data_IF_537243837864
#
_entry.id   IF_537243837864
#
_cell.length_a   1.000
_cell.length_b   1.000
_cell.length_c   1.000
_cell.angle_alpha   90.00
_cell.angle_beta   90.00
_cell.angle_gamma   90.00
#
_symmetry.space_group_name_H-M   'P 1'
#
loop_
_entity.id
_entity.type
_entity.pdbx_description
1 polymer ?
#
# COMPACT_ATOMS: atom_id res chain seq x y z
N UNK A 1 -22.31 13.64 24.78
CA UNK A 1 -20.60 12.55 25.42
C UNK A 1 -20.19 12.19 23.61
N UNK A 2 -19.13 12.48 23.39
CA UNK A 2 -18.55 12.63 21.99
C UNK A 2 -17.80 11.07 22.07
N UNK A 3 -17.88 10.20 21.23
CA UNK A 3 -17.66 8.70 21.69
C UNK A 3 -15.93 8.83 20.49
N UNK A 4 -14.71 9.18 21.20
CA UNK A 4 -13.78 9.23 20.18
C UNK A 4 -13.81 8.21 18.65
N UNK A 5 -13.96 9.17 17.87
CA UNK A 5 -13.99 8.62 16.47
C UNK A 5 -12.57 7.71 16.43
N UNK A 6 -12.02 6.59 16.42
CA UNK A 6 -11.54 5.52 16.25
C UNK A 6 -11.14 5.35 15.16
N UNK A 7 -11.99 5.99 13.93
CA UNK A 7 -11.71 6.26 12.59
C UNK A 7 -10.19 6.05 11.99
N UNK A 8 -9.59 5.61 11.50
CA UNK A 8 -8.19 6.05 10.69
C UNK A 8 -9.27 6.10 9.62
N UNK A 9 -8.81 7.37 9.11
CA UNK A 9 -9.14 8.44 7.65
C UNK A 9 -8.33 8.50 6.74
N UNK A 10 -8.14 7.84 5.69
CA UNK A 10 -7.45 7.29 4.56
C UNK A 10 -8.10 7.42 2.95
N UNK A 11 -7.36 8.12 2.06
CA UNK A 11 -7.67 7.79 0.51
C UNK A 11 -6.15 7.59 -0.13
N UNK A 12 -7.13 6.37 -0.92
CA UNK A 12 -5.46 6.09 -1.62
C UNK A 12 -5.89 6.67 -3.35
N UNK A 13 -5.18 6.88 -4.26
CA UNK A 13 -5.68 6.57 -5.34
C UNK A 13 -4.45 5.28 -6.13
N UNK A 14 -5.07 4.08 -6.73
CA UNK A 14 -4.60 3.09 -7.50
C UNK A 14 -5.06 3.65 -8.76
N UNK A 15 -3.69 3.81 -9.56
CA UNK A 15 -3.41 3.57 -11.19
C UNK A 15 -2.97 1.88 -11.69
N UNK A 16 -3.53 1.76 -12.77
CA UNK A 16 -3.21 0.19 -13.35
C UNK A 16 -3.35 0.30 -14.85
N UNK A 17 -1.63 0.20 -15.44
CA UNK A 17 -1.70 -0.05 -16.82
C UNK A 17 -1.79 -1.28 -17.24
N UNK A 18 -2.43 -1.13 -18.08
CA UNK A 18 -2.75 -2.60 -18.60
C UNK A 18 -2.18 -3.71 -18.02
N UNK A 19 -2.62 -3.90 -16.80
CA UNK A 19 -2.84 -4.67 -15.93
C UNK A 19 -1.20 -5.47 -15.63
N UNK A 20 -0.27 -4.72 -16.38
CA UNK A 20 1.36 -5.55 -16.46
C UNK A 20 1.87 -4.07 -14.92
N UNK A 21 1.53 -2.96 -15.34
CA UNK A 21 3.03 -1.91 -14.13
C UNK A 21 1.39 -1.14 -13.53
N UNK A 22 1.28 -1.62 -12.11
CA UNK A 22 0.58 -0.86 -11.11
C UNK A 22 1.04 0.39 -10.55
N UNK A 23 0.18 1.28 -10.03
CA UNK A 23 1.13 2.50 -9.03
C UNK A 23 -0.15 2.88 -8.10
N UNK A 24 0.17 2.69 -6.70
CA UNK A 24 -0.26 3.06 -5.85
C UNK A 24 0.15 4.24 -4.83
N UNK A 25 -1.13 5.05 -4.52
CA UNK A 25 -0.80 6.63 -3.60
C UNK A 25 -1.62 6.17 -2.76
N UNK A 26 -1.31 6.08 -1.42
CA UNK A 26 -2.56 6.19 -0.01
C UNK A 26 -1.60 7.07 1.04
N UNK A 27 -2.57 8.05 1.49
CA UNK A 27 -2.57 8.12 2.52
C UNK A 27 -3.44 8.03 3.95
N UNK A 28 -2.83 8.14 5.36
CA UNK A 28 -4.28 7.44 6.17
C UNK A 28 -3.55 8.27 7.25
N UNK A 29 -4.60 9.09 8.07
CA UNK A 29 -4.46 10.16 8.96
C UNK A 29 -5.20 9.13 10.11
N UNK A 30 -4.82 8.83 11.16
CA UNK A 30 -5.30 8.22 12.69
C UNK A 30 -5.44 9.41 13.34
N UNK A 31 -6.41 10.25 13.75
CA UNK A 31 -6.20 11.73 14.55
C UNK A 31 -5.87 11.08 16.06
N UNK A 32 -6.64 9.85 16.44
CA UNK A 32 -6.35 10.05 17.64
C UNK A 32 -5.07 9.36 18.24
N UNK A 33 -3.67 8.82 17.31
CA UNK A 33 -2.77 8.13 17.73
C UNK A 33 -1.76 9.46 17.04
N UNK A 34 -2.25 10.60 16.60
CA UNK A 34 -2.04 11.58 15.50
C UNK A 34 -0.73 11.15 14.36
N UNK A 35 -1.02 9.55 14.05
CA UNK A 35 -0.62 9.12 12.81
C UNK A 35 -1.01 9.16 11.84
N UNK A 36 0.01 9.80 11.01
CA UNK A 36 0.17 9.81 9.37
C UNK A 36 0.78 9.06 8.99
N UNK A 37 0.39 7.70 8.15
CA UNK A 37 0.61 6.53 7.07
C UNK A 37 0.62 6.99 5.63
N UNK A 38 1.39 7.36 5.02
CA UNK A 38 2.58 7.67 3.81
C UNK A 38 2.30 6.08 2.90
N UNK A 39 1.96 5.69 2.00
CA UNK A 39 2.30 4.61 0.69
C UNK A 39 2.37 4.60 -0.17
N UNK A 40 3.41 4.87 -1.02
CA UNK A 40 3.52 4.80 -2.29
C UNK A 40 3.77 3.34 -2.98
N UNK A 41 3.35 2.63 -3.52
CA UNK A 41 3.38 0.97 -3.99
C UNK A 41 3.10 1.15 -5.39
N UNK A 42 4.35 0.26 -5.88
CA UNK A 42 4.06 0.06 -7.63
C UNK A 42 3.93 -1.35 -7.65
N UNK A 43 3.51 -1.66 -8.40
CA UNK A 43 3.20 -3.10 -8.89
C UNK A 43 3.33 -3.22 -10.52
N UNK A 44 4.02 -4.67 -10.76
CA UNK A 44 4.63 -5.07 -11.74
C UNK A 44 4.51 -6.23 -12.04
N UNK A 45 3.55 -6.81 -13.26
CA UNK A 45 3.28 -8.25 -13.55
C UNK A 45 4.08 -8.46 -14.63
N UNK A 46 5.14 -8.91 -14.32
CA UNK A 46 6.18 -9.83 -14.50
C UNK A 46 5.82 -10.66 -15.87
N UNK A 47 4.35 -11.43 -15.30
CA UNK A 47 4.01 -12.24 -16.63
C UNK A 47 3.09 -12.82 -15.97
N UNK A 48 2.16 -13.12 -17.17
CA UNK A 48 0.45 -13.20 -17.10
C UNK A 48 0.31 -14.01 -18.18
N UNK A 49 0.05 -15.31 -17.38
CA UNK A 49 -0.85 -16.92 -18.37
C UNK A 49 -2.18 -16.85 -17.44
N UNK A 50 -2.99 -17.76 -18.15
CA UNK A 50 -4.23 -18.12 -17.96
C UNK A 50 -4.47 -18.87 -17.29
N UNK A 51 -3.25 -19.27 -16.61
CA UNK A 51 -2.88 -20.56 -15.72
C UNK A 51 -1.82 -20.02 -14.41
N UNK A 52 -1.11 -19.14 -14.97
CA UNK A 52 0.22 -18.65 -14.31
C UNK A 52 -0.04 -16.90 -13.94
N UNK A 53 0.58 -16.50 -12.73
CA UNK A 53 0.76 -15.09 -13.07
C UNK A 53 2.29 -15.01 -11.85
N UNK A 54 2.53 -13.72 -12.51
CA UNK A 54 4.30 -13.38 -11.91
C UNK A 54 3.61 -12.11 -11.30
N UNK A 55 3.92 -11.54 -10.17
CA UNK A 55 3.15 -10.34 -9.72
C UNK A 55 4.43 -9.93 -8.57
N UNK A 56 5.17 -8.51 -9.19
CA UNK A 56 6.07 -8.00 -8.32
C UNK A 56 5.39 -6.55 -7.73
N UNK A 57 5.54 -6.47 -6.58
CA UNK A 57 4.75 -5.27 -5.87
C UNK A 57 6.44 -4.47 -4.71
N UNK A 58 6.37 -3.60 -4.91
CA UNK A 58 7.71 -2.97 -4.80
C UNK A 58 7.05 -1.62 -3.96
N UNK A 59 7.26 -0.73 -2.74
CA UNK A 59 6.97 0.42 -2.41
C UNK A 59 7.24 1.23 -1.46
N UNK A 60 7.26 1.96 -1.31
CA UNK A 60 7.61 2.42 0.32
C UNK A 60 6.83 2.72 1.35
N UNK A 61 6.81 2.69 2.66
CA UNK A 61 5.61 3.45 3.46
C UNK A 61 6.42 3.60 4.25
N UNK A 62 5.83 5.06 4.89
CA UNK A 62 6.52 6.01 6.36
C UNK A 62 5.19 6.15 6.85
N UNK A 63 5.56 6.08 8.45
CA UNK A 63 4.76 6.33 9.42
C UNK A 63 5.34 7.46 10.25
N UNK A 64 4.65 8.38 10.49
CA UNK A 64 4.63 8.99 11.41
C UNK A 64 4.06 9.44 12.50
N UNK A 65 4.43 9.23 13.68
CA UNK A 65 3.32 9.61 15.00
C UNK A 65 3.91 9.80 16.18
N UNK A 66 3.64 10.57 16.66
CA UNK A 66 3.92 11.30 18.10
C UNK A 66 4.63 10.53 19.08
N UNK A 67 4.62 8.83 19.16
CA UNK A 67 5.23 8.22 20.25
C UNK A 67 6.68 7.74 19.27
N UNK A 68 6.28 7.02 17.64
CA UNK A 68 7.35 6.67 16.82
C UNK A 68 7.27 7.23 15.51
N UNK A 69 8.68 8.06 15.15
CA UNK A 69 8.49 8.03 14.15
C UNK A 69 9.24 6.81 13.25
N UNK A 70 8.74 6.63 12.50
CA UNK A 70 9.30 5.57 11.13
C UNK A 70 9.66 5.72 10.29
N UNK A 71 11.07 6.45 9.12
CA UNK A 71 11.30 6.62 8.17
C UNK A 71 10.68 5.57 7.06
N UNK A 72 11.10 6.32 5.43
CA UNK A 72 10.61 5.37 4.13
C UNK A 72 11.26 3.85 4.78
N UNK A 73 9.60 2.88 4.92
CA UNK A 73 10.36 1.74 5.08
C UNK A 73 10.23 1.13 3.16
N UNK A 74 11.19 0.21 2.74
CA UNK A 74 11.01 -0.27 1.50
C UNK A 74 9.82 -1.22 1.86
N UNK A 75 9.17 -1.88 0.84
CA UNK A 75 8.81 -3.06 0.82
C UNK A 75 8.16 -3.95 -0.56
N UNK A 76 8.86 -4.97 -0.65
CA UNK A 76 9.01 -5.74 -2.00
C UNK A 76 8.64 -6.55 -1.39
N UNK A 77 7.75 -7.23 -2.61
CA UNK A 77 7.10 -8.58 -2.25
C UNK A 77 6.67 -9.66 -3.73
N UNK A 78 7.13 -10.40 -3.90
CA UNK A 78 7.10 -11.45 -4.90
C UNK A 78 5.29 -12.22 -4.96
N UNK A 79 4.84 -12.31 -6.12
CA UNK A 79 3.77 -13.09 -5.70
C UNK A 79 3.55 -13.87 -7.09
N UNK A 80 3.23 -15.21 -6.59
CA UNK A 80 3.06 -16.67 -7.81
C UNK A 80 1.48 -16.75 -7.58
N UNK A 81 1.35 -16.72 -8.57
CA UNK A 81 -0.65 -17.50 -8.51
C UNK A 81 -0.37 -18.31 -9.82
N UNK A 82 -1.19 -19.35 -9.36
CA UNK A 82 -0.72 -20.83 -10.16
C UNK A 82 -2.46 -20.95 -10.16
N UNK A 83 -3.14 -21.05 -11.28
CA UNK A 83 -4.37 -21.82 -11.36
C UNK A 83 -4.62 -22.86 -12.03
N UNK A 84 -5.31 -24.49 -11.35
CA UNK A 84 -5.37 -25.56 -12.43
C UNK A 84 -6.93 -25.79 -13.26
#
# INVERSE_FOLDING_TARGET
PNVPNFNTIGGGVDYMYKNKVGASLGMASTPFLDRKDYSAMGNLNLFRSPTTSVDFSGGFKKFESPFMSSGWKPNFGLTFGRSF
#
